data_IF_416861167946
#
_entry.id   IF_416861167946
#
_cell.length_a   1.000
_cell.length_b   1.000
_cell.length_c   1.000
_cell.angle_alpha   90.00
_cell.angle_beta   90.00
_cell.angle_gamma   90.00
#
_symmetry.space_group_name_H-M   'P 1'
#
loop_
_entity.id
_entity.type
_entity.pdbx_description
1 polymer ?
#
# COMPACT_ATOMS: atom_id res chain seq x y z
N UNK A 1 -27.51 -0.87 8.45
CA UNK A 1 -26.57 -1.04 8.76
C UNK A 1 -26.09 -0.68 10.11
N UNK A 2 -25.53 -1.61 11.08
CA UNK A 2 -25.04 -0.85 12.61
C UNK A 2 -24.27 0.03 12.63
N UNK A 3 -24.61 1.40 13.17
CA UNK A 3 -23.81 2.46 13.72
C UNK A 3 -23.11 1.69 15.09
N UNK A 4 -21.55 2.47 15.26
CA UNK A 4 -20.99 2.37 16.22
C UNK A 4 -21.04 3.16 17.59
N UNK A 5 -21.51 4.01 17.27
CA UNK A 5 -21.56 5.26 17.36
C UNK A 5 -20.52 6.22 18.45
N UNK A 6 -19.56 5.89 17.53
CA UNK A 6 -18.30 6.07 18.18
C UNK A 6 -17.48 7.04 16.96
N UNK A 7 -16.11 6.93 16.85
CA UNK A 7 -15.49 7.75 15.91
C UNK A 7 -15.08 6.76 14.48
N UNK A 8 -15.60 5.55 14.81
CA UNK A 8 -15.74 4.49 13.48
C UNK A 8 -16.29 4.45 12.45
N UNK A 9 -17.86 5.59 13.19
CA UNK A 9 -18.95 5.72 12.41
C UNK A 9 -18.47 7.07 10.89
N UNK A 10 -17.36 7.43 11.54
CA UNK A 10 -16.99 8.70 9.93
C UNK A 10 -17.14 8.33 9.01
N UNK A 11 -16.59 6.54 8.54
CA UNK A 11 -17.27 6.17 7.24
C UNK A 11 -18.54 6.16 6.63
N UNK A 12 -19.73 6.30 7.46
CA UNK A 12 -21.10 6.21 7.08
C UNK A 12 -21.45 7.51 6.81
N UNK A 13 -20.46 8.48 6.98
CA UNK A 13 -20.95 10.09 6.85
C UNK A 13 -20.14 9.90 5.19
N UNK A 14 -18.95 9.93 4.95
CA UNK A 14 -18.18 10.03 4.11
C UNK A 14 -18.66 8.76 2.96
N UNK A 15 -18.97 8.95 2.12
CA UNK A 15 -19.71 8.26 0.65
C UNK A 15 -19.03 8.43 -0.67
N UNK A 16 -18.07 8.99 -1.03
CA UNK A 16 -17.46 9.50 -1.85
C UNK A 16 -16.10 9.56 -1.77
N UNK A 17 -14.60 8.66 -2.12
CA UNK A 17 -13.56 8.91 -2.06
C UNK A 17 -12.94 8.46 -2.86
N UNK A 18 -11.37 8.95 -2.63
CA UNK A 18 -10.05 8.79 -4.30
C UNK A 18 -9.89 7.43 -3.81
N UNK A 19 -9.74 6.33 -4.11
CA UNK A 19 -8.94 5.10 -4.15
C UNK A 19 -7.98 5.25 -5.31
N UNK A 20 -7.01 5.29 -4.46
CA UNK A 20 -5.01 5.45 -5.67
C UNK A 20 -4.45 3.80 -5.16
N UNK A 21 -4.16 3.19 -6.61
CA UNK A 21 -3.15 1.92 -6.64
C UNK A 21 -2.60 2.43 -7.23
N UNK A 22 -1.53 2.19 -6.68
CA UNK A 22 -0.16 3.02 -7.41
C UNK A 22 1.18 2.14 -6.29
N UNK A 23 2.28 1.97 -7.22
CA UNK A 23 3.28 1.10 -6.66
C UNK A 23 4.19 0.31 -7.72
N UNK A 24 5.23 -0.21 -7.65
CA UNK A 24 6.05 -0.62 -8.91
C UNK A 24 5.59 -1.11 -10.31
N UNK A 25 4.56 -1.50 -9.70
CA UNK A 25 3.43 -2.22 -11.60
C UNK A 25 2.66 -0.62 -12.20
N UNK A 26 3.35 0.39 -11.58
CA UNK A 26 3.00 1.49 -12.57
C UNK A 26 4.03 1.31 -13.73
N UNK A 27 5.32 0.94 -13.12
CA UNK A 27 6.32 1.42 -13.72
C UNK A 27 6.46 0.60 -15.09
N UNK A 28 5.69 -0.66 -15.02
CA UNK A 28 5.62 -1.68 -16.59
C UNK A 28 4.23 -1.36 -17.27
N UNK A 29 3.35 0.04 -16.61
CA UNK A 29 2.12 0.21 -17.04
C UNK A 29 1.38 -0.95 -17.58
N UNK A 30 1.20 -1.95 -16.47
CA UNK A 30 0.08 -2.80 -16.40
C UNK A 30 -0.37 -2.58 -14.76
N UNK A 31 -1.05 -3.97 -14.19
CA UNK A 31 -2.06 -3.42 -13.37
C UNK A 31 -1.42 -3.70 -11.81
N UNK A 32 -1.66 -3.97 -10.85
CA UNK A 32 -1.10 -4.11 -9.55
C UNK A 32 -1.29 -5.96 -9.70
N UNK A 33 -1.99 -6.54 -10.40
CA UNK A 33 -1.60 -8.04 -10.20
C UNK A 33 -0.90 -8.99 -11.36
N UNK A 34 0.24 -8.39 -12.08
CA UNK A 34 1.05 -8.32 -12.98
C UNK A 34 1.47 -9.25 -13.01
N UNK A 35 2.74 -9.89 -11.87
CA UNK A 35 3.10 -11.06 -11.29
C UNK A 35 1.93 -11.98 -11.85
N UNK A 36 0.77 -12.13 -11.38
CA UNK A 36 0.33 -13.34 -11.41
C UNK A 36 -0.92 -13.26 -12.52
N UNK A 37 -1.15 -12.50 -13.34
CA UNK A 37 -2.07 -12.22 -14.34
C UNK A 37 -1.60 -12.51 -15.78
N UNK A 38 0.07 -11.73 -16.24
CA UNK A 38 0.57 -11.85 -16.98
C UNK A 38 1.80 -13.18 -17.14
N UNK A 39 1.91 -13.61 -15.61
CA UNK A 39 3.67 -14.27 -15.61
C UNK A 39 4.79 -13.51 -15.67
N UNK A 40 5.09 -11.98 -15.01
CA UNK A 40 5.78 -11.52 -15.85
C UNK A 40 6.91 -12.34 -14.40
N UNK A 41 8.32 -12.77 -14.92
CA UNK A 41 9.05 -13.12 -14.31
C UNK A 41 9.82 -12.09 -13.03
N UNK A 42 9.76 -12.55 -11.83
CA UNK A 42 10.30 -12.18 -10.72
C UNK A 42 11.32 -11.37 -11.07
N UNK A 43 12.43 -11.53 -11.81
CA UNK A 43 13.68 -11.05 -11.89
C UNK A 43 13.68 -9.42 -12.98
N UNK A 44 12.71 -9.67 -13.41
CA UNK A 44 12.25 -8.46 -14.50
C UNK A 44 11.16 -7.23 -13.32
N UNK A 45 10.24 -8.23 -13.11
CA UNK A 45 9.53 -7.13 -11.83
C UNK A 45 10.31 -6.60 -11.10
N UNK A 46 11.17 -6.93 -10.33
CA UNK A 46 12.25 -6.80 -9.38
C UNK A 46 13.16 -4.88 -10.05
N UNK A 47 13.82 -5.29 -11.42
CA UNK A 47 13.52 -4.64 -12.20
C UNK A 47 13.01 -3.23 -11.87
N UNK A 48 12.08 -2.78 -12.06
CA UNK A 48 11.46 -1.90 -11.55
C UNK A 48 11.30 -1.24 -10.25
N UNK A 49 11.73 -1.57 -8.95
CA UNK A 49 12.46 -0.86 -8.50
C UNK A 49 13.72 0.38 -8.48
N UNK A 50 14.83 -0.17 -9.15
CA UNK A 50 15.48 0.76 -9.78
C UNK A 50 15.08 1.65 -10.67
N UNK A 51 14.21 1.46 -11.60
CA UNK A 51 13.41 2.47 -12.06
C UNK A 51 12.10 3.86 -11.51
N UNK A 52 12.04 2.87 -10.01
CA UNK A 52 10.84 3.91 -9.88
C UNK A 52 11.20 5.12 -9.14
N UNK A 53 11.18 6.34 -10.11
CA UNK A 53 11.30 7.69 -9.83
C UNK A 53 10.32 8.70 -10.12
N UNK A 54 8.84 8.84 -9.51
CA UNK A 54 8.10 9.24 -9.65
C UNK A 54 8.27 11.13 -9.16
N UNK A 55 9.13 11.85 -10.01
CA UNK A 55 9.28 12.82 -9.82
C UNK A 55 8.10 14.02 -9.82
N UNK A 56 7.12 13.70 -10.70
CA UNK A 56 5.91 14.36 -10.85
C UNK A 56 5.11 14.27 -9.46
N UNK A 57 5.48 13.51 -8.73
CA UNK A 57 4.54 12.99 -7.51
C UNK A 57 3.79 14.40 -6.94
N UNK A 58 2.74 14.57 -6.89
CA UNK A 58 2.65 15.90 -6.12
C UNK A 58 1.29 15.57 -5.30
N UNK A 59 1.46 15.34 -3.81
CA UNK A 59 0.00 14.65 -3.79
C UNK A 59 -1.06 16.08 -3.25
N UNK A 60 -0.66 17.37 -3.34
CA UNK A 60 -1.41 18.70 -3.40
C UNK A 60 -2.34 18.64 -4.52
N UNK A 61 -1.66 18.45 -5.53
CA UNK A 61 -2.53 18.60 -6.94
C UNK A 61 -3.59 17.55 -6.63
N UNK A 62 -3.15 15.97 -5.88
CA UNK A 62 -4.03 15.28 -6.25
C UNK A 62 -5.42 15.33 -5.49
N UNK A 63 -4.88 15.76 -3.79
CA UNK A 63 -5.77 15.97 -3.13
C UNK A 63 -6.79 17.38 -3.43
N UNK A 64 -6.25 18.17 -3.85
CA UNK A 64 -6.81 19.33 -4.71
C UNK A 64 -7.68 19.10 -5.78
N UNK A 65 -8.00 18.03 -6.51
CA UNK A 65 -8.53 17.12 -7.44
C UNK A 65 -9.87 16.63 -7.02
N UNK A 66 -9.31 16.22 -5.88
CA UNK A 66 -10.03 14.87 -5.23
C UNK A 66 -11.46 15.97 -4.41
N UNK A 67 -11.12 17.16 -3.81
CA UNK A 67 -11.72 17.77 -2.96
C UNK A 67 -12.22 18.94 -4.12
N UNK A 68 -12.00 19.47 -5.00
CA UNK A 68 -13.01 19.70 -5.75
C UNK A 68 -14.18 18.59 -6.97
N UNK A 69 -13.76 17.81 -6.55
CA UNK A 69 -14.85 16.81 -7.01
C UNK A 69 -15.82 15.85 -6.11
N UNK A 70 -15.46 16.73 -4.64
CA UNK A 70 -16.22 16.07 -3.85
C UNK A 70 -16.00 15.02 -3.35
N UNK A 71 -14.61 14.64 -3.48
CA UNK A 71 -14.41 13.33 -2.34
C UNK A 71 -14.26 13.77 -0.93
N UNK A 72 -14.26 12.96 -0.28
CA UNK A 72 -14.29 13.28 1.26
C UNK A 72 -13.37 12.59 1.85
N UNK A 73 -12.54 11.58 1.40
CA UNK A 73 -11.41 10.76 2.05
C UNK A 73 -10.24 9.88 0.55
N UNK A 74 -9.41 9.69 1.35
CA UNK A 74 -8.70 8.71 0.22
C UNK A 74 -8.02 7.87 0.98
N UNK A 75 -8.41 6.36 -0.34
CA UNK A 75 -7.41 4.91 0.06
C UNK A 75 -6.26 5.14 -0.13
N UNK A 76 -5.32 4.59 -0.12
CA UNK A 76 -3.61 4.36 -0.31
C UNK A 76 -3.29 3.67 -0.75
N UNK A 77 -2.86 2.73 -1.75
CA UNK A 77 -2.02 1.26 -1.42
C UNK A 77 -0.94 1.42 -0.67
N UNK A 78 -0.77 1.23 0.71
CA UNK A 78 0.58 1.48 0.95
C UNK A 78 1.07 0.35 0.64
N UNK A 79 0.67 -1.36 0.88
CA UNK A 79 1.78 -2.34 0.10
C UNK A 79 0.21 -3.48 -0.41
N UNK A 80 0.69 -3.32 -1.51
CA UNK A 80 -0.10 -4.25 -2.75
C UNK A 80 0.17 -6.00 -2.26
N UNK A 81 -0.20 -6.52 -3.42
CA UNK A 81 0.18 -8.03 -3.21
C UNK A 81 1.66 -8.43 -3.33
N UNK A 82 2.53 -7.76 -4.46
CA UNK A 82 3.85 -8.16 -4.76
C UNK A 82 4.55 -7.83 -4.11
N UNK A 83 4.09 -6.85 -2.06
CA UNK A 83 5.25 -6.47 -1.28
C UNK A 83 5.68 -5.49 -0.92
N UNK A 84 5.75 -4.83 -2.53
CA UNK A 84 6.61 -2.95 -2.44
C UNK A 84 5.64 -2.63 -1.14
N UNK A 85 6.58 -1.11 -0.81
CA UNK A 85 6.30 -1.04 0.70
C UNK A 85 6.28 0.85 0.09
N UNK A 86 5.62 1.35 0.04
CA UNK A 86 5.87 2.73 -0.40
C UNK A 86 6.27 3.79 1.25
N UNK A 87 6.55 3.18 2.08
CA UNK A 87 6.44 4.16 3.00
C UNK A 87 8.39 3.37 3.34
N UNK A 88 8.82 4.13 4.21
CA UNK A 88 10.15 4.12 4.73
C UNK A 88 9.43 2.70 6.30
N UNK A 89 9.76 1.55 5.62
CA UNK A 89 9.62 0.43 6.55
C UNK A 89 11.24 0.26 7.17
N UNK A 90 11.09 -0.16 8.34
CA UNK A 90 12.45 -1.05 8.62
C UNK A 90 12.56 -2.75 8.84
N UNK A 91 11.13 -3.22 8.36
CA UNK A 91 11.08 -4.86 8.12
C UNK A 91 11.68 -5.27 6.51
N UNK A 92 12.00 -4.53 5.95
CA UNK A 92 11.85 -4.75 4.55
C UNK A 92 13.01 -3.82 3.93
N UNK A 93 13.83 -4.36 3.13
CA UNK A 93 14.93 -3.31 1.62
C UNK A 93 13.43 -2.99 0.77
N UNK A 94 12.29 -4.16 0.24
CA UNK A 94 12.14 -4.02 -0.85
C UNK A 94 10.57 -2.76 -0.22
N UNK A 95 11.31 -1.55 -0.72
CA UNK A 95 10.42 -0.07 -0.38
C UNK A 95 10.82 0.78 -0.76
N UNK A 96 10.03 2.23 -1.28
CA UNK A 96 10.21 3.40 -1.96
C UNK A 96 11.74 4.08 -1.55
N UNK A 97 12.27 3.72 -0.44
CA UNK A 97 13.60 4.42 0.42
C UNK A 97 14.79 3.64 -0.69
N UNK A 98 14.41 2.44 -1.41
CA UNK A 98 15.58 1.53 -1.61
C UNK A 98 15.32 2.02 -3.53
N UNK A 99 15.05 2.81 -4.05
CA UNK A 99 14.53 3.65 -5.24
C UNK A 99 15.29 4.62 -5.50
N UNK A 100 15.74 5.37 -7.26
CA UNK A 100 16.03 6.45 -6.95
C UNK A 100 14.79 7.44 -6.68
N UNK A 101 14.12 7.37 -6.18
CA UNK A 101 12.88 8.75 -5.59
C UNK A 101 13.54 8.98 -4.57
N UNK A 102 13.76 7.67 -3.30
CA UNK A 102 14.82 7.60 -2.27
C UNK A 102 13.92 8.79 -1.09
N UNK A 103 12.29 9.17 -1.77
CA UNK A 103 11.50 9.27 -0.51
C UNK A 103 10.38 8.72 -0.42
N UNK A 104 10.05 9.08 1.27
CA UNK A 104 8.48 8.62 1.69
C UNK A 104 7.18 8.64 0.83
N UNK A 105 6.74 8.25 -0.06
CA UNK A 105 5.66 8.81 -0.23
C UNK A 105 4.56 8.80 0.50
N UNK A 106 4.56 7.60 1.54
CA UNK A 106 3.41 7.40 2.34
C UNK A 106 3.28 8.83 3.37
N UNK A 107 4.76 9.10 3.68
CA UNK A 107 5.03 10.31 4.71
C UNK A 107 3.80 11.52 3.85
N UNK A 108 4.64 11.91 2.85
CA UNK A 108 4.43 13.34 1.65
C UNK A 108 2.78 13.38 1.75
N UNK A 109 2.08 12.23 1.13
CA UNK A 109 0.84 12.08 1.14
C UNK A 109 -0.13 11.94 2.14
N UNK A 110 0.49 11.65 3.59
CA UNK A 110 -0.09 11.46 4.63
C UNK A 110 -0.48 12.94 5.12
N UNK A 111 0.58 13.56 5.21
CA UNK A 111 0.91 15.09 5.78
C UNK A 111 0.05 16.03 4.77
N UNK A 112 -0.06 16.05 3.44
CA UNK A 112 -1.05 17.06 2.81
C UNK A 112 -2.35 16.61 3.27
N UNK A 113 -2.88 14.95 3.20
CA UNK A 113 -4.13 14.66 4.41
C UNK A 113 -4.43 15.12 5.49
N UNK A 114 -3.40 15.09 6.11
CA UNK A 114 -3.55 16.11 7.24
C UNK A 114 -3.89 17.40 7.58
N UNK A 115 -2.86 18.00 6.87
CA UNK A 115 -2.72 19.80 6.12
C UNK A 115 -4.51 20.28 5.95
N UNK A 116 -4.94 19.50 5.07
CA UNK A 116 -6.58 19.69 4.47
C UNK A 116 -7.58 18.98 5.16
N UNK A 117 -7.44 18.18 6.23
CA UNK A 117 -8.37 17.56 6.96
C UNK A 117 -9.06 16.74 6.49
N UNK A 118 -8.25 15.91 5.51
CA UNK A 118 -8.85 14.55 4.92
C UNK A 118 -8.75 13.26 5.39
N UNK A 119 -9.31 12.97 5.71
CA UNK A 119 -9.62 11.33 6.33
C UNK A 119 -8.57 10.33 5.32
N UNK A 120 -7.60 9.95 5.65
CA UNK A 120 -6.49 8.55 4.80
C UNK A 120 -6.32 7.71 5.68
N UNK A 121 -7.30 6.82 4.91
CA UNK A 121 -7.35 5.03 4.57
C UNK A 121 -5.94 3.98 4.27
N UNK A 122 -5.66 3.24 4.64
CA UNK A 122 -4.52 2.66 4.08
C UNK A 122 -4.79 1.29 3.30
N UNK A 123 -4.81 1.30 2.18
CA UNK A 123 -4.64 -0.47 1.81
C UNK A 123 -3.48 -1.00 1.96
N UNK A 124 -3.77 -2.52 2.69
CA UNK A 124 -2.38 -3.09 3.27
C UNK A 124 -2.95 -4.61 3.12
N UNK A 125 -2.33 -5.00 1.86
CA UNK A 125 -2.38 -6.54 1.63
C UNK A 125 -2.08 -7.22 2.48
N UNK A 126 -2.53 -8.10 3.34
CA UNK A 126 -2.04 -9.70 3.82
C UNK A 126 -1.47 -10.20 3.06
N UNK A 127 -1.69 -10.65 1.71
CA UNK A 127 -0.77 -11.40 0.99
C UNK A 127 0.19 -10.96 0.34
N UNK A 128 1.19 -11.35 0.41
CA UNK A 128 2.72 -10.53 -0.02
C UNK A 128 3.68 -11.76 -0.92
N UNK A 129 3.63 -11.66 -2.11
CA UNK A 129 3.79 -12.73 -2.70
C UNK A 129 5.82 -11.96 -2.93
N UNK A 130 6.25 -11.18 -2.10
CA UNK A 130 7.76 -11.42 -1.84
C UNK A 130 8.23 -11.81 -0.80
N UNK A 131 6.97 -11.49 0.27
CA UNK A 131 7.74 -12.15 1.20
C UNK A 131 8.31 -13.95 1.32
N UNK A 132 9.27 -14.34 2.01
CA UNK A 132 9.43 -15.78 1.98
C UNK A 132 8.84 -16.82 3.02
N UNK A 133 8.58 -15.96 3.82
CA UNK A 133 7.39 -17.15 4.86
C UNK A 133 6.12 -16.66 4.54
N UNK A 134 5.61 -15.98 3.64
CA UNK A 134 3.87 -16.25 3.75
C UNK A 134 3.70 -17.04 2.60
N UNK A 135 2.90 -17.69 2.95
CA UNK A 135 2.19 -19.24 2.47
C UNK A 135 1.30 -19.20 1.07
N UNK A 136 2.28 -18.35 -0.42
CA UNK A 136 1.66 -18.37 -1.49
C UNK A 136 1.18 -19.50 -2.25
N UNK A 137 0.02 -20.30 -1.79
CA UNK A 137 -0.29 -21.65 -2.02
C UNK A 137 -1.09 -21.61 -3.66
N UNK A 138 -1.35 -20.88 -4.15
CA UNK A 138 -1.70 -20.26 -5.48
C UNK A 138 -3.51 -20.18 -5.32
N UNK A 139 -4.17 -19.92 -4.69
CA UNK A 139 -5.51 -19.23 -3.86
C UNK A 139 -5.48 -17.84 -4.59
N UNK A 140 -6.50 -17.96 -5.53
CA UNK A 140 -7.07 -16.21 -5.90
C UNK A 140 -5.79 -15.50 -6.07
N UNK A 141 -5.17 -15.95 -7.54
CA UNK A 141 -4.09 -14.93 -7.72
C UNK A 141 -2.90 -15.25 -7.19
N UNK A 142 -2.31 -15.74 -5.86
CA UNK A 142 -1.24 -16.23 -5.09
C UNK A 142 -0.37 -16.90 -6.45
N UNK A 143 0.19 -16.64 -6.32
CA UNK A 143 1.92 -17.12 -6.57
C UNK A 143 2.02 -18.59 -6.07
N UNK A 144 2.34 -19.18 -6.86
CA UNK A 144 2.66 -21.25 -6.28
C UNK A 144 4.05 -21.04 -5.66
N UNK A 145 4.00 -21.39 -4.68
CA UNK A 145 5.67 -21.23 -4.20
C UNK A 145 5.55 -22.54 -3.15
N UNK A 146 6.76 -22.88 -3.25
CA UNK A 146 7.22 -24.37 -2.55
C UNK A 146 6.80 -24.25 -0.56
N UNK A 147 5.65 -25.16 -0.22
CA UNK A 147 5.26 -24.52 0.76
C UNK A 147 5.97 -25.12 2.24
N UNK A 148 7.04 -25.79 1.93
CA UNK A 148 8.06 -26.74 2.96
C UNK A 148 8.34 -26.08 3.66
N UNK A 149 8.69 -23.98 2.92
CA UNK A 149 10.31 -23.78 3.95
C UNK A 149 9.05 -22.49 4.45
N UNK A 150 8.07 -22.20 4.13
CA UNK A 150 6.79 -21.18 5.21
C UNK A 150 6.56 -21.26 6.38
N UNK A 151 7.66 -20.08 7.05
CA UNK A 151 7.33 -19.68 8.40
C UNK A 151 5.94 -18.63 8.87
N UNK A 152 4.78 -19.19 8.92
CA UNK A 152 3.60 -18.37 9.13
C UNK A 152 3.65 -17.27 10.64
N UNK A 153 3.98 -17.85 11.40
CA UNK A 153 4.62 -17.01 12.20
C UNK A 153 5.58 -16.43 12.45
N UNK A 154 6.27 -16.43 11.32
CA UNK A 154 7.38 -15.38 11.48
C UNK A 154 6.89 -14.43 10.34
N UNK A 155 5.98 -14.84 9.18
CA UNK A 155 5.30 -13.77 8.36
C UNK A 155 4.25 -12.79 9.42
N UNK A 156 3.66 -13.43 10.54
CA UNK A 156 2.38 -12.36 10.94
C UNK A 156 3.58 -11.56 12.30
N UNK A 157 4.63 -11.81 12.30
CA UNK A 157 5.34 -11.07 13.26
C UNK A 157 6.00 -9.81 12.44
N UNK A 158 6.18 -10.29 10.98
CA UNK A 158 6.46 -9.12 10.16
C UNK A 158 5.41 -8.43 9.70
N UNK A 159 3.81 -8.70 9.95
CA UNK A 159 2.98 -8.33 9.15
C UNK A 159 2.76 -6.80 10.23
N UNK A 160 2.99 -7.56 12.05
CA UNK A 160 2.80 -6.62 12.77
C UNK A 160 3.53 -5.81 12.88
N UNK A 161 4.86 -5.67 12.98
CA UNK A 161 5.61 -4.48 12.89
C UNK A 161 5.30 -3.37 11.89
N UNK A 162 5.09 -4.19 10.44
CA UNK A 162 4.45 -3.37 9.70
C UNK A 162 2.96 -2.53 9.61
N UNK A 163 2.76 -2.94 10.31
CA UNK A 163 1.25 -2.44 10.80
C UNK A 163 1.56 -1.24 11.56
N UNK A 164 2.41 -1.61 13.27
CA UNK A 164 2.46 -0.42 13.98
C UNK A 164 3.54 0.65 13.04
N UNK A 165 4.36 0.17 12.22
CA UNK A 165 4.66 1.44 12.16
C UNK A 165 3.76 2.42 10.96
N UNK A 166 2.79 2.03 10.32
CA UNK A 166 2.04 2.93 9.67
C UNK A 166 0.45 3.07 10.92
N UNK A 167 0.51 2.71 11.86
CA UNK A 167 -0.44 3.00 12.83
C UNK A 167 0.34 3.90 13.84
N UNK A 168 1.77 4.55 13.84
CA UNK A 168 2.44 4.93 14.71
C UNK A 168 3.15 6.07 14.09
N UNK A 169 3.78 5.76 12.87
CA UNK A 169 4.66 6.84 11.66
C UNK A 169 4.20 8.01 11.17
N UNK A 170 2.66 8.01 10.79
CA UNK A 170 1.85 8.65 10.20
C UNK A 170 0.51 9.47 10.25
N UNK A 171 0.42 9.79 11.64
CA UNK A 171 -0.12 10.46 12.12
C UNK A 171 -1.55 9.85 12.25
N UNK A 172 -3.00 10.69 12.11
CA UNK A 172 -4.17 9.57 12.04
C UNK A 172 -4.50 9.14 10.93
N UNK A 173 -4.24 7.75 11.21
CA UNK A 173 -4.84 6.33 9.84
C UNK A 173 -6.35 6.56 10.54
N UNK A 174 -7.45 6.57 9.78
CA UNK A 174 -8.90 6.66 9.98
C UNK A 174 -9.09 5.09 9.34
N UNK A 175 -8.52 4.39 9.00
CA UNK A 175 -8.89 3.42 8.66
C UNK A 175 -7.74 2.16 8.20
N UNK A 176 -7.75 1.15 8.33
CA UNK A 176 -6.96 -0.32 6.87
C UNK A 176 -7.81 -1.15 6.31
N UNK A 177 -7.82 -1.00 4.75
CA UNK A 177 -8.55 -1.86 4.11
C UNK A 177 -7.40 -2.85 3.78
N UNK A 178 -8.05 -4.00 3.79
CA UNK A 178 -7.28 -5.49 3.70
C UNK A 178 -7.42 -6.17 2.29
#
# INVERSE_FOLDING_TARGET
>A
MHHFHDARDWFFRHRYGLFLHWGLYAVGGLHEQELSRYGTPWEAYLKYQSAFNPVKFDPAEWLELAQRNGMEYVVFTAKHHDGFCMWDTKETGFNVMHTPYGRDVLRELAAECHRRGMPLVLYYSVVDWHHPNYPNLGRHHELVTDPAHHDVGRYLQFLKKQLRELCTNYGEIHGIWW
#
